data_IF_494617821051
#
_entry.id   IF_494617821051
#
_cell.length_a   1.000
_cell.length_b   1.000
_cell.length_c   1.000
_cell.angle_alpha   90.00
_cell.angle_beta   90.00
_cell.angle_gamma   90.00
#
_symmetry.space_group_name_H-M   'P 1'
#
loop_
_entity.id
_entity.type
_entity.pdbx_description
1 polymer ?
#
# COMPACT_ATOMS: atom_id res chain seq x y z
N UNK A 1 -40.20 20.47 -5.87
CA UNK A 1 -39.80 18.53 -6.45
C UNK A 1 -38.71 18.38 -5.74
N UNK A 2 -38.67 18.22 -4.22
CA UNK A 2 -37.27 18.21 -2.98
C UNK A 2 -37.46 16.57 -3.80
N UNK A 3 -36.48 16.48 -3.95
CA UNK A 3 -35.42 14.84 -4.17
C UNK A 3 -34.60 14.98 -2.50
N UNK A 4 -35.57 13.99 -1.81
CA UNK A 4 -35.06 13.33 -0.32
C UNK A 4 -33.87 12.60 -1.17
N UNK A 5 -32.86 13.10 -0.23
CA UNK A 5 -31.62 12.55 0.43
C UNK A 5 -31.80 11.35 0.95
N UNK A 6 -32.25 10.07 0.80
CA UNK A 6 -32.42 9.17 2.06
C UNK A 6 -30.98 8.89 2.23
N UNK A 7 -30.81 9.37 3.55
CA UNK A 7 -29.25 8.73 4.25
C UNK A 7 -29.76 7.51 4.66
N UNK A 8 -29.62 6.67 3.74
CA UNK A 8 -29.81 5.16 3.78
C UNK A 8 -28.15 4.76 5.11
N UNK A 9 -28.46 4.85 6.51
CA UNK A 9 -27.80 4.59 7.26
C UNK A 9 -27.35 2.75 6.93
N UNK A 10 -26.00 2.89 6.35
CA UNK A 10 -25.34 1.71 6.18
C UNK A 10 -25.08 0.31 7.49
N UNK A 11 -25.90 -0.45 7.88
CA UNK A 11 -25.49 -1.17 9.05
C UNK A 11 -24.77 -2.18 8.08
N UNK A 12 -23.38 -2.65 8.57
CA UNK A 12 -22.63 -3.79 8.82
C UNK A 12 -23.30 -4.73 9.12
N UNK A 13 -23.85 -6.17 8.20
CA UNK A 13 -23.85 -7.42 8.35
C UNK A 13 -23.22 -8.46 9.37
N UNK A 14 -22.40 -7.96 9.84
CA UNK A 14 -21.61 -8.22 10.83
C UNK A 14 -21.89 -7.10 12.17
N UNK A 15 -22.21 -7.64 13.45
CA UNK A 15 -22.47 -7.40 14.85
C UNK A 15 -20.73 -6.49 15.12
N UNK A 16 -20.89 -5.34 15.53
CA UNK A 16 -19.48 -5.12 16.21
C UNK A 16 -19.40 -5.54 17.41
N UNK A 17 -18.35 -6.51 17.39
CA UNK A 17 -18.19 -7.04 19.02
C UNK A 17 -17.46 -6.28 19.73
N UNK A 18 -18.11 -5.53 21.36
CA UNK A 18 -16.99 -4.68 22.25
C UNK A 18 -17.11 -5.91 22.80
N UNK A 19 -15.61 -5.32 22.78
CA UNK A 19 -14.76 -6.22 24.20
C UNK A 19 -14.55 -5.38 25.20
N UNK A 20 -14.57 -6.35 26.77
CA UNK A 20 -14.84 -5.50 27.66
C UNK A 20 -13.81 -4.33 28.06
N UNK A 21 -13.89 -3.70 29.15
CA UNK A 21 -13.72 -2.58 29.33
C UNK A 21 -12.06 -3.12 30.30
N UNK A 22 -12.13 -3.80 30.68
CA UNK A 22 -10.92 -4.15 31.43
C UNK A 22 -9.78 -4.87 30.78
N UNK A 23 -9.94 -5.40 29.48
CA UNK A 23 -9.30 -6.01 28.14
C UNK A 23 -9.16 -4.74 27.46
N UNK A 24 -10.39 -3.51 27.24
CA UNK A 24 -9.60 -2.21 26.51
C UNK A 24 -8.65 -1.59 27.56
N UNK A 25 -8.77 -1.54 28.79
CA UNK A 25 -7.41 -0.53 29.74
C UNK A 25 -6.06 -1.58 29.45
N UNK A 26 -6.15 -2.59 29.90
CA UNK A 26 -5.06 -3.75 30.07
C UNK A 26 -4.40 -3.06 28.34
N UNK A 27 -5.20 -3.35 26.78
CA UNK A 27 -4.59 -2.86 25.43
C UNK A 27 -4.17 -1.24 25.82
N UNK A 28 -4.56 -0.28 26.12
CA UNK A 28 -4.47 1.00 26.04
C UNK A 28 -3.11 1.05 27.44
N UNK A 29 -2.45 0.05 27.89
CA UNK A 29 -1.50 0.30 28.62
C UNK A 29 -0.54 0.01 27.58
N UNK A 30 -0.72 -1.29 27.11
CA UNK A 30 0.86 -1.49 26.15
C UNK A 30 0.60 -0.11 24.39
N UNK A 31 -0.32 0.36 24.54
CA UNK A 31 -0.59 1.02 23.90
C UNK A 31 0.18 2.47 23.92
N UNK A 32 0.18 2.84 25.15
CA UNK A 32 0.22 4.04 25.76
C UNK A 32 2.00 3.57 26.13
N UNK A 33 2.69 2.40 26.16
CA UNK A 33 4.06 2.11 26.15
C UNK A 33 4.65 2.27 24.71
N UNK A 34 3.53 1.62 23.81
CA UNK A 34 4.30 2.14 22.62
C UNK A 34 3.88 3.20 21.92
N UNK A 35 4.41 4.12 22.44
CA UNK A 35 4.02 5.89 22.28
C UNK A 35 4.91 6.15 20.77
N UNK A 36 4.10 6.63 19.86
CA UNK A 36 4.53 6.69 19.18
C UNK A 36 5.44 7.80 18.88
N UNK A 37 6.76 7.93 18.31
CA UNK A 37 8.20 8.99 18.10
C UNK A 37 7.70 9.49 16.66
N UNK A 38 8.89 10.58 16.56
CA UNK A 38 9.40 10.94 14.97
C UNK A 38 10.44 10.52 14.22
N UNK A 39 11.07 9.28 14.99
CA UNK A 39 12.08 8.66 14.20
C UNK A 39 12.33 7.17 14.00
N UNK A 40 11.47 6.40 14.41
CA UNK A 40 11.58 4.98 14.31
C UNK A 40 11.01 5.41 12.43
N UNK A 41 10.04 5.48 11.98
CA UNK A 41 9.90 5.83 10.55
C UNK A 41 10.44 6.21 9.85
N UNK A 42 11.32 7.29 10.17
CA UNK A 42 12.16 7.72 9.51
C UNK A 42 13.33 7.25 9.36
N UNK A 43 13.73 6.32 10.26
CA UNK A 43 14.88 5.30 10.20
C UNK A 43 14.41 4.45 9.09
N UNK A 44 13.96 3.94 9.33
CA UNK A 44 12.95 2.65 8.15
C UNK A 44 12.80 3.36 7.45
N UNK A 45 12.26 4.51 6.54
CA UNK A 45 12.76 5.18 5.14
C UNK A 45 14.25 5.44 4.90
N UNK A 46 14.61 5.52 6.16
CA UNK A 46 16.28 5.70 5.45
C UNK A 46 16.86 4.23 4.76
N UNK A 47 17.04 3.29 5.88
CA UNK A 47 16.95 1.98 5.80
C UNK A 47 16.57 1.59 4.43
N UNK A 48 15.35 1.70 3.72
CA UNK A 48 14.60 1.14 2.59
C UNK A 48 15.56 1.58 1.42
N UNK A 49 15.51 3.07 1.30
CA UNK A 49 16.21 3.81 0.56
C UNK A 49 17.67 3.27 0.49
N UNK A 50 18.48 3.22 1.11
CA UNK A 50 20.00 3.08 1.75
C UNK A 50 20.33 1.63 1.24
N UNK A 51 19.17 0.89 1.12
CA UNK A 51 19.05 -0.43 0.36
C UNK A 51 18.94 -0.28 -0.78
N UNK A 52 17.71 0.43 -1.71
CA UNK A 52 17.24 0.54 -2.63
C UNK A 52 18.70 1.20 -3.51
N UNK A 53 19.53 2.25 -3.19
CA UNK A 53 20.21 2.69 -3.58
C UNK A 53 21.52 1.52 -3.49
N UNK A 54 21.80 1.14 -2.69
CA UNK A 54 22.90 0.14 -2.60
C UNK A 54 22.81 -0.85 -3.84
N UNK A 55 21.68 -1.88 -3.82
CA UNK A 55 21.65 -2.99 -4.67
C UNK A 55 21.52 -2.36 -6.03
N UNK A 56 20.79 -0.86 -6.55
CA UNK A 56 21.15 -0.44 -8.08
C UNK A 56 22.69 0.34 -8.38
N UNK A 57 23.30 0.70 -7.47
CA UNK A 57 25.01 1.21 -7.63
C UNK A 57 25.91 -0.16 -7.56
N UNK A 58 25.22 -1.34 -6.84
CA UNK A 58 26.10 -2.54 -7.02
C UNK A 58 25.69 -3.04 -8.22
N UNK A 59 24.03 -3.32 -8.84
CA UNK A 59 24.69 -3.87 -9.95
C UNK A 59 24.56 -2.64 -11.41
N UNK A 60 24.87 -1.66 -10.79
CA UNK A 60 25.58 -0.86 -11.91
C UNK A 60 26.53 -1.36 -12.28
N UNK A 61 27.56 -1.31 -10.92
CA UNK A 61 28.97 -1.96 -10.79
C UNK A 61 29.54 -3.31 -11.55
N UNK A 62 28.94 -4.13 -10.80
CA UNK A 62 28.79 -5.36 -11.49
C UNK A 62 28.75 -5.29 -13.24
N UNK A 63 27.81 -4.70 -13.76
CA UNK A 63 27.91 -4.59 -15.29
C UNK A 63 28.91 -3.81 -15.80
N UNK A 64 29.49 -2.60 -15.15
CA UNK A 64 30.68 -1.95 -16.13
C UNK A 64 31.87 -2.40 -15.74
N UNK A 65 31.90 -3.43 -14.57
CA UNK A 65 33.51 -3.95 -14.34
C UNK A 65 33.56 -5.26 -15.20
N UNK A 66 34.57 -4.82 -16.18
CA UNK A 66 35.42 -6.03 -17.06
C UNK A 66 35.07 -7.54 -16.51
N UNK A 67 35.38 -7.59 -14.97
CA UNK A 67 35.61 -9.16 -14.75
C UNK A 67 33.94 -9.94 -14.31
N UNK A 68 33.65 -8.67 -13.75
CA UNK A 68 32.35 -9.14 -13.41
C UNK A 68 31.25 -9.24 -14.25
N UNK A 69 31.29 -8.45 -15.32
CA UNK A 69 30.21 -8.08 -16.08
C UNK A 69 29.99 -9.23 -16.68
N UNK A 70 30.10 -10.79 -16.73
CA UNK A 70 29.58 -11.56 -17.11
C UNK A 70 28.41 -12.37 -16.21
N UNK A 71 28.41 -12.27 -14.91
CA UNK A 71 27.37 -12.09 -13.47
C UNK A 71 25.95 -10.88 -13.90
N UNK A 72 26.37 -9.77 -14.80
CA UNK A 72 25.35 -8.71 -15.17
C UNK A 72 23.84 -9.21 -14.84
N UNK A 73 23.28 -10.11 -15.76
CA UNK A 73 22.03 -10.73 -15.33
C UNK A 73 21.51 -11.19 -14.31
N UNK A 74 21.92 -11.76 -13.26
CA UNK A 74 21.84 -12.49 -11.99
C UNK A 74 22.04 -11.07 -10.83
N UNK A 75 22.67 -10.43 -10.70
CA UNK A 75 23.47 -9.00 -10.29
C UNK A 75 21.92 -8.00 -10.65
N UNK A 76 21.58 -7.77 -11.86
CA UNK A 76 19.93 -7.10 -12.09
C UNK A 76 18.74 -8.15 -11.59
N UNK A 77 18.91 -9.39 -11.68
CA UNK A 77 17.67 -9.94 -11.44
C UNK A 77 17.45 -9.92 -9.62
N UNK A 78 18.41 -9.82 -9.34
CA UNK A 78 18.32 -9.93 -7.85
C UNK A 78 17.96 -8.48 -6.70
N UNK A 79 18.56 -7.43 -7.67
CA UNK A 79 18.02 -5.97 -7.65
C UNK A 79 16.88 -5.68 -7.36
N UNK A 80 16.34 -6.22 -8.37
CA UNK A 80 14.72 -5.81 -8.89
C UNK A 80 14.25 -6.86 -7.71
N UNK A 81 14.55 -8.02 -7.40
CA UNK A 81 13.56 -8.94 -5.75
C UNK A 81 13.47 -7.64 -5.10
N UNK A 82 15.37 -7.43 -4.77
CA UNK A 82 15.44 -6.44 -3.59
C UNK A 82 14.90 -5.64 -3.36
N UNK A 83 14.83 -4.37 -4.28
CA UNK A 83 14.00 -3.59 -4.67
C UNK A 83 13.02 -3.37 -4.61
N UNK A 84 11.96 -4.15 -5.53
CA UNK A 84 10.66 -4.55 -4.95
C UNK A 84 10.45 -5.05 -3.81
N UNK A 85 10.75 -5.56 -3.01
CA UNK A 85 10.91 -5.91 -1.70
C UNK A 85 11.00 -4.69 -1.05
N UNK A 86 11.77 -3.56 -1.02
CA UNK A 86 11.86 -2.60 -0.22
C UNK A 86 10.68 -1.43 -1.13
N UNK A 87 10.36 -1.33 -1.99
CA UNK A 87 8.87 -0.81 -2.59
C UNK A 87 7.49 -1.22 -1.36
N UNK A 88 7.83 -2.26 -0.95
CA UNK A 88 6.55 -2.89 -0.05
C UNK A 88 6.66 -1.97 0.93
N UNK A 89 8.04 -1.91 1.41
CA UNK A 89 8.33 -1.18 2.87
C UNK A 89 7.82 -0.06 2.65
N UNK A 90 7.85 0.72 1.19
CA UNK A 90 7.52 2.18 1.10
C UNK A 90 6.27 1.82 1.00
N UNK A 91 5.34 1.40 1.01
CA UNK A 91 3.76 1.39 0.61
C UNK A 91 3.28 1.08 1.99
N UNK A 92 3.97 -0.04 3.16
CA UNK A 92 3.73 0.28 4.27
C UNK A 92 4.01 1.96 5.06
N UNK A 93 5.06 2.21 4.61
CA UNK A 93 5.33 3.76 5.40
C UNK A 93 3.88 4.30 4.81
N UNK A 94 3.83 4.87 3.63
CA UNK A 94 2.97 5.63 2.93
C UNK A 94 1.14 5.39 3.83
N UNK A 95 1.08 3.84 4.00
CA UNK A 95 -0.07 3.63 4.52
C UNK A 95 -0.25 3.75 6.27
N UNK A 96 0.84 3.35 6.79
CA UNK A 96 1.02 3.69 8.42
C UNK A 96 0.92 5.29 8.59
N UNK A 97 1.39 6.29 7.60
CA UNK A 97 1.41 7.25 7.19
C UNK A 97 -0.04 8.22 7.29
N UNK A 98 -0.34 7.88 6.43
CA UNK A 98 -2.32 8.02 6.30
C UNK A 98 -2.89 8.01 7.09
N UNK A 99 -2.67 6.64 7.46
CA UNK A 99 -3.16 6.21 9.68
C UNK A 99 -3.37 7.56 10.53
N UNK A 100 -1.80 8.42 9.97
CA UNK A 100 -1.09 9.15 11.25
C UNK A 100 -0.83 8.63 12.21
N UNK A 101 -0.10 7.36 12.13
CA UNK A 101 0.56 5.94 12.58
C UNK A 101 2.22 6.06 12.99
N UNK A 102 2.43 6.68 11.37
CA UNK A 102 4.43 6.56 10.99
C UNK A 102 4.97 7.47 11.81
N UNK A 103 4.74 8.68 12.43
CA UNK A 103 5.14 9.63 13.58
C UNK A 103 4.47 10.29 13.81
N UNK A 104 4.57 10.77 15.10
CA UNK A 104 3.70 11.33 16.10
C UNK A 104 3.02 12.95 15.24
N UNK A 105 4.23 13.46 14.46
CA UNK A 105 3.75 14.22 14.33
C UNK A 105 3.04 14.43 12.77
N UNK A 106 2.06 15.35 12.54
CA UNK A 106 0.76 14.76 11.06
C UNK A 106 1.41 15.41 9.90
N UNK A 107 2.50 16.59 9.94
CA UNK A 107 3.58 17.37 8.95
C UNK A 107 4.12 16.36 8.53
N UNK A 108 5.06 15.45 9.58
CA UNK A 108 6.01 14.58 9.12
C UNK A 108 5.34 12.99 8.56
N UNK A 109 4.23 13.05 8.89
CA UNK A 109 3.75 11.91 8.48
C UNK A 109 3.09 12.04 6.59
N UNK A 110 2.35 13.34 7.15
CA UNK A 110 2.72 13.52 5.43
C UNK A 110 3.79 13.54 4.12
N UNK A 111 4.71 14.50 4.83
CA UNK A 111 5.92 14.65 4.12
C UNK A 111 6.73 13.19 3.46
N UNK A 112 6.66 12.13 4.44
CA UNK A 112 7.15 10.91 4.27
C UNK A 112 6.43 10.02 3.68
N UNK A 113 5.04 9.88 3.86
CA UNK A 113 3.93 9.12 3.20
C UNK A 113 4.09 9.85 2.07
N UNK A 114 3.81 10.77 1.84
CA UNK A 114 3.98 11.49 0.32
C UNK A 114 5.58 11.10 -0.75
N UNK A 115 6.25 11.91 -0.22
CA UNK A 115 7.55 12.30 -0.95
C UNK A 115 8.82 11.57 -0.86
N UNK A 116 9.08 10.40 0.12
CA UNK A 116 10.02 9.46 0.23
C UNK A 116 9.37 8.26 0.23
N UNK A 117 7.56 8.07 0.61
CA UNK A 117 7.48 6.59 0.19
C UNK A 117 6.16 6.67 -1.22
N UNK A 118 5.05 7.49 -0.86
CA UNK A 118 4.02 7.04 -2.07
C UNK A 118 4.48 7.29 -3.63
N UNK A 119 4.82 8.39 -3.75
CA UNK A 119 5.36 9.17 -5.44
C UNK A 119 6.62 7.87 -5.92
N UNK A 120 7.68 7.22 -4.61
CA UNK A 120 8.09 6.39 -5.38
C UNK A 120 7.51 4.91 -5.93
N UNK A 121 6.66 4.59 -5.31
CA UNK A 121 5.58 3.15 -5.86
C UNK A 121 4.33 4.33 -6.27
N UNK A 122 4.37 5.31 -6.94
CA UNK A 122 3.01 5.95 -7.99
C UNK A 122 1.86 6.00 -7.01
N UNK A 123 2.05 6.11 -6.16
CA UNK A 123 0.70 5.80 -5.44
C UNK A 123 0.44 7.67 -3.73
N UNK A 124 -0.38 8.39 -4.74
CA UNK A 124 -0.86 9.48 -4.42
C UNK A 124 -1.44 9.55 -2.73
N UNK A 125 -0.68 10.16 -1.42
CA UNK A 125 -1.07 10.56 -0.43
C UNK A 125 -2.82 10.56 0.26
N UNK A 126 -3.54 11.76 -0.46
CA UNK A 126 -4.62 11.45 -0.28
C UNK A 126 -5.49 11.04 -1.59
N UNK A 127 -4.86 10.37 -2.68
CA UNK A 127 -5.94 9.11 -3.21
C UNK A 127 -6.05 7.73 -2.30
N UNK A 128 -4.53 7.30 -1.78
CA UNK A 128 -4.74 6.22 -0.61
C UNK A 128 -5.39 6.35 0.52
N UNK A 129 -5.04 7.78 0.89
CA UNK A 129 -6.18 8.19 2.22
C UNK A 129 -7.80 7.57 2.25
N UNK A 130 -8.27 8.36 1.58
CA UNK A 130 -9.55 8.82 1.36
C UNK A 130 -10.24 6.61 0.87
N UNK A 131 -9.54 6.35 -0.49
CA UNK A 131 -9.60 4.81 -0.65
C UNK A 131 -9.56 4.16 0.55
N UNK A 132 -8.26 4.09 1.17
CA UNK A 132 -8.12 2.86 2.29
C UNK A 132 -8.67 3.60 3.72
N UNK A 133 -8.37 4.45 3.66
CA UNK A 133 -8.65 5.01 5.40
C UNK A 133 -9.98 5.31 5.74
N UNK A 134 -10.83 6.33 4.65
CA UNK A 134 -12.03 6.70 4.82
C UNK A 134 -12.92 5.86 3.92
N UNK A 135 -12.51 4.92 3.16
CA UNK A 135 -13.60 4.15 2.51
C UNK A 135 -13.62 2.42 3.05
N UNK A 136 -12.43 1.81 3.16
CA UNK A 136 -12.12 1.13 2.48
C UNK A 136 -12.11 0.29 4.06
N UNK A 137 -11.61 1.05 5.55
CA UNK A 137 -11.51 0.32 6.57
C UNK A 137 -12.99 0.44 7.39
N UNK A 138 -13.63 1.58 6.76
CA UNK A 138 -15.01 1.40 7.61
C UNK A 138 -15.89 0.47 7.19
N UNK A 139 -15.82 0.30 5.43
CA UNK A 139 -17.07 -0.41 4.66
C UNK A 139 -16.74 -1.63 4.39
N UNK A 140 -15.59 -2.55 4.85
CA UNK A 140 -14.72 -3.76 4.51
C UNK A 140 -15.55 -4.56 3.86
N UNK A 141 -15.72 -4.99 2.61
CA UNK A 141 -16.55 -6.40 2.32
C UNK A 141 -17.58 -5.81 1.49
N UNK A 142 -17.94 -4.78 1.69
CA UNK A 142 -19.13 -3.54 1.18
C UNK A 142 -18.98 -3.70 0.00
N UNK A 143 -19.88 -3.17 -0.29
CA UNK A 143 -20.58 -2.58 -2.16
C UNK A 143 -19.83 -0.86 -1.81
N UNK A 144 -19.45 -0.60 -0.64
CA UNK A 144 -18.87 0.53 -0.75
C UNK A 144 -17.04 0.48 -0.44
N UNK A 145 -16.87 -0.75 0.22
CA UNK A 145 -15.36 -0.96 -0.22
C UNK A 145 -14.96 -0.75 -1.55
N UNK A 146 -13.75 0.63 -2.28
CA UNK A 146 -13.53 0.45 -3.08
C UNK A 146 -12.75 -1.12 -3.45
N UNK A 147 -12.00 -1.69 -2.65
CA UNK A 147 -10.96 -3.11 -2.87
C UNK A 147 -11.91 -3.94 -3.71
N UNK A 148 -13.15 -4.22 -2.73
CA UNK A 148 -14.33 -5.34 -2.78
C UNK A 148 -15.07 -4.77 -4.17
N UNK A 149 -15.68 -3.76 -4.69
CA UNK A 149 -15.44 -3.17 -5.70
C UNK A 149 -14.62 -4.08 -7.08
N UNK A 150 -13.01 -3.40 -7.10
CA UNK A 150 -12.31 -3.70 -7.72
C UNK A 150 -12.44 -5.31 -7.82
N UNK A 151 -12.40 -5.74 -7.06
CA UNK A 151 -12.61 -7.59 -6.99
C UNK A 151 -13.57 -8.00 -7.78
N UNK A 152 -14.79 -7.30 -7.66
CA UNK A 152 -16.11 -7.89 -8.28
C UNK A 152 -16.08 -7.44 -10.43
N UNK A 153 -15.41 -6.16 -10.12
CA UNK A 153 -14.68 -5.65 -11.26
C UNK A 153 -14.07 -6.37 -12.11
N UNK A 154 -13.42 -7.09 -11.35
CA UNK A 154 -11.93 -8.21 -11.85
C UNK A 154 -12.78 -9.59 -12.01
N UNK A 155 -13.70 -9.58 -11.49
CA UNK A 155 -14.42 -11.02 -12.19
C UNK A 155 -13.97 -12.26 -10.85
N UNK A 156 -13.34 -11.94 -9.56
CA UNK A 156 -12.23 -12.64 -8.47
C UNK A 156 -13.17 -12.89 -7.52
N UNK A 157 -14.10 -12.56 -7.14
CA UNK A 157 -15.06 -12.61 -6.21
C UNK A 157 -17.00 -12.89 -6.58
N UNK A 158 -17.72 -12.72 -5.94
CA UNK A 158 -19.56 -12.88 -6.09
C UNK A 158 -19.69 -13.43 -7.42
N UNK A 159 -20.84 -13.06 -8.21
CA UNK A 159 -21.49 -14.08 -9.01
C UNK A 159 -20.89 -13.78 -10.09
N UNK A 160 -19.47 -13.05 -10.83
CA UNK A 160 -19.23 -13.35 -11.76
C UNK A 160 -17.62 -13.73 -11.59
N UNK A 161 -17.75 -14.49 -10.37
CA UNK A 161 -16.36 -15.25 -10.50
C UNK A 161 -16.26 -16.45 -11.36
N UNK A 162 -15.24 -16.42 -12.64
CA UNK A 162 -15.01 -17.55 -13.58
C UNK A 162 -13.38 -17.81 -13.37
N UNK A 163 -12.98 -19.20 -13.68
CA UNK A 163 -11.94 -19.59 -13.45
C UNK A 163 -10.88 -18.75 -14.91
N UNK A 164 -11.80 -18.40 -15.75
CA UNK A 164 -10.78 -17.75 -17.07
C UNK A 164 -10.83 -15.87 -16.16
N UNK A 165 -11.72 -15.29 -15.54
CA UNK A 165 -11.43 -14.20 -14.86
C UNK A 165 -10.23 -13.89 -14.45
N UNK A 166 -9.91 -15.08 -13.27
CA UNK A 166 -9.22 -15.42 -12.16
C UNK A 166 -7.91 -15.38 -12.77
N UNK A 167 -7.83 -16.59 -14.17
CA UNK A 167 -6.68 -16.47 -14.92
C UNK A 167 -6.19 -14.89 -15.37
N UNK A 168 -7.18 -14.83 -16.00
CA UNK A 168 -6.78 -13.07 -16.63
C UNK A 168 -6.57 -12.19 -15.97
N UNK A 169 -6.80 -12.29 -14.34
CA UNK A 169 -6.50 -10.98 -13.32
C UNK A 169 -4.91 -11.82 -12.96
N UNK A 170 -4.82 -13.14 -12.78
CA UNK A 170 -3.00 -13.86 -12.64
C UNK A 170 -2.03 -13.22 -13.95
N UNK A 171 -2.65 -13.48 -15.18
CA UNK A 171 -1.88 -12.91 -16.18
C UNK A 171 -1.61 -11.53 -15.66
N UNK A 172 -2.46 -10.76 -15.33
CA UNK A 172 -1.94 -9.48 -15.29
C UNK A 172 -1.28 -9.06 -13.90
N UNK A 173 -0.70 -9.61 -13.38
CA UNK A 173 0.04 -9.30 -11.96
C UNK A 173 2.03 -9.65 -12.36
N UNK A 174 1.53 -10.88 -13.44
CA UNK A 174 3.07 -11.07 -14.31
C UNK A 174 3.31 -10.26 -15.62
N UNK A 175 2.46 -10.13 -16.25
CA UNK A 175 2.79 -9.09 -17.36
C UNK A 175 2.36 -7.42 -17.02
N UNK A 176 3.43 -6.64 -17.45
CA UNK A 176 3.36 -5.00 -17.80
C UNK A 176 2.05 -3.94 -18.28
N UNK A 177 1.38 -5.16 -18.25
CA UNK A 177 -0.17 -4.79 -18.86
C UNK A 177 -1.44 -3.95 -17.87
N UNK A 178 -1.00 -4.09 -16.74
CA UNK A 178 -1.93 -3.47 -15.82
C UNK A 178 -1.51 -2.15 -15.43
N UNK A 179 0.40 -2.10 -15.42
CA UNK A 179 0.98 -1.48 -14.86
C UNK A 179 1.20 0.01 -16.38
N UNK A 180 1.10 -0.47 -17.94
CA UNK A 180 1.28 0.35 -19.13
C UNK A 180 -0.25 0.96 -19.10
N UNK A 181 -1.54 0.13 -19.05
CA UNK A 181 -2.78 0.79 -18.84
C UNK A 181 -2.86 2.24 -18.01
N UNK A 182 -2.51 1.49 -16.81
CA UNK A 182 -2.20 2.61 -15.72
C UNK A 182 -1.78 3.80 -15.79
N UNK A 183 -0.23 3.96 -16.50
CA UNK A 183 0.36 4.88 -17.12
C UNK A 183 -0.21 5.58 -18.07
N UNK A 184 -0.87 5.03 -18.94
CA UNK A 184 -1.77 5.86 -20.46
C UNK A 184 -2.78 6.69 -19.50
N UNK A 185 -3.60 5.77 -18.31
CA UNK A 185 -4.33 6.36 -17.33
C UNK A 185 -4.35 7.78 -17.35
N UNK A 186 -3.12 7.59 -16.44
CA UNK A 186 -2.47 9.24 -15.89
C UNK A 186 -2.28 10.30 -16.87
N UNK A 187 -1.65 10.20 -18.12
CA UNK A 187 -1.41 10.57 -19.00
C UNK A 187 -3.13 11.70 -20.12
N UNK A 188 -4.26 10.99 -19.84
CA UNK A 188 -5.21 11.50 -20.37
C UNK A 188 -6.15 11.53 -19.46
#
# INVERSE_FOLDING_TARGET
MSSETSSHKHVSPFERYKFDKNLRNEIAKYTLANKRDNYHGLLAIIADWTIIIACASISQYVRNNIYLSFIWPVSYALAICIIGARQRGLARGLHEATHNCFASNKYLNFFLGTFCSGYVIFQSFRGYQVSHVKNHHPYLGTDRDPDYQGLKENGICGIHRTSENVKRYLRSLFLPIASFNYLLYLIK
#
